data_IF_854773805872
#
_entry.id   IF_854773805872
#
_cell.length_a   1.000
_cell.length_b   1.000
_cell.length_c   1.000
_cell.angle_alpha   90.00
_cell.angle_beta   90.00
_cell.angle_gamma   90.00
#
_symmetry.space_group_name_H-M   'P 1'
#
loop_
_entity.id
_entity.type
_entity.pdbx_description
1 polymer ?
#
# COMPACT_ATOMS: atom_id res chain seq x y z
N UNK A 1 -2.53 25.43 -4.51
CA UNK A 1 -3.43 25.45 -5.83
C UNK A 1 -4.26 24.03 -6.36
N UNK A 2 -4.87 23.76 -5.57
CA UNK A 2 -6.29 22.07 -6.37
C UNK A 2 -6.32 22.58 -7.49
N UNK A 3 -6.79 23.49 -7.56
CA UNK A 3 -7.42 23.53 -9.43
C UNK A 3 -6.39 23.06 -10.21
N UNK A 4 -5.53 23.20 -10.27
CA UNK A 4 -4.05 22.92 -11.25
C UNK A 4 -4.19 21.37 -11.11
N UNK A 5 -4.16 20.60 -9.92
CA UNK A 5 -4.37 19.11 -9.77
C UNK A 5 -5.21 18.80 -10.40
N UNK A 6 -6.27 18.97 -10.37
CA UNK A 6 -7.62 18.61 -11.41
C UNK A 6 -7.40 18.74 -12.72
N UNK A 7 -6.69 19.84 -13.23
CA UNK A 7 -6.50 20.45 -14.54
C UNK A 7 -6.04 18.29 -14.99
N UNK A 8 -5.03 17.67 -14.80
CA UNK A 8 -4.58 16.62 -15.13
C UNK A 8 -5.29 15.42 -14.55
N UNK A 9 -5.61 14.91 -15.58
CA UNK A 9 -6.68 13.13 -15.30
C UNK A 9 -5.99 12.48 -14.18
N UNK A 10 -6.95 12.03 -13.38
CA UNK A 10 -6.25 11.56 -11.54
C UNK A 10 -5.27 10.37 -12.35
N UNK A 11 -5.52 9.53 -13.04
CA UNK A 11 -4.44 8.43 -12.95
C UNK A 11 -3.62 8.74 -13.46
N UNK A 12 -2.83 9.95 -14.12
CA UNK A 12 -1.52 10.50 -14.85
C UNK A 12 -1.00 11.31 -13.56
N UNK A 13 -1.63 11.71 -12.54
CA UNK A 13 -0.90 12.49 -11.68
C UNK A 13 0.07 11.40 -10.89
N UNK A 14 1.56 12.24 -11.05
CA UNK A 14 2.69 11.52 -10.29
C UNK A 14 2.62 12.66 -9.09
N UNK A 15 1.93 11.85 -8.17
CA UNK A 15 1.93 12.04 -7.04
C UNK A 15 1.21 10.96 -5.68
N UNK A 16 2.35 11.11 -4.88
CA UNK A 16 1.68 10.41 -3.59
C UNK A 16 0.96 11.27 -2.40
N UNK A 17 0.49 10.41 -1.54
CA UNK A 17 -0.46 11.20 -0.44
C UNK A 17 0.15 10.43 1.14
N UNK A 18 1.12 11.01 1.86
CA UNK A 18 1.71 10.05 2.74
C UNK A 18 0.28 10.43 3.97
N UNK A 19 -0.36 9.48 4.45
CA UNK A 19 -1.55 9.40 5.65
C UNK A 19 -0.91 9.03 6.55
N UNK A 20 0.28 8.20 6.85
CA UNK A 20 0.95 8.14 8.21
C UNK A 20 2.63 8.05 8.13
N UNK A 21 3.59 7.78 8.58
CA UNK A 21 4.81 7.94 8.57
C UNK A 21 5.28 7.74 10.67
N UNK A 22 5.87 6.47 10.56
CA UNK A 22 5.97 6.20 11.85
C UNK A 22 7.92 5.68 11.59
N UNK A 23 8.68 6.55 12.39
CA UNK A 23 10.49 6.80 12.92
C UNK A 23 10.28 5.82 14.58
N UNK A 24 11.11 4.65 14.57
CA UNK A 24 11.93 4.76 16.11
C UNK A 24 13.44 4.91 15.52
N UNK A 25 14.22 5.07 17.17
CA UNK A 25 15.62 4.74 16.92
C UNK A 25 16.02 3.41 17.15
N UNK A 26 16.47 2.34 16.89
CA UNK A 26 17.19 1.44 17.43
C UNK A 26 18.58 1.69 17.39
N UNK A 27 19.35 0.63 18.42
CA UNK A 27 20.63 0.59 18.86
C UNK A 27 21.47 -0.26 17.94
N UNK A 28 20.69 -1.18 17.23
CA UNK A 28 20.72 -2.03 16.38
C UNK A 28 20.32 -2.42 15.20
N UNK A 29 20.22 -1.81 14.04
CA UNK A 29 19.01 -2.06 13.04
C UNK A 29 19.38 -2.72 12.31
N UNK A 30 20.43 -4.03 12.00
CA UNK A 30 20.65 -5.32 12.14
C UNK A 30 19.46 -6.36 12.66
N UNK A 31 19.25 -6.01 13.70
CA UNK A 31 18.28 -7.20 14.40
C UNK A 31 17.09 -6.56 14.96
N UNK A 32 16.84 -4.49 14.50
CA UNK A 32 15.68 -4.15 14.69
C UNK A 32 14.29 -4.52 13.82
N UNK A 33 13.24 -4.92 13.80
CA UNK A 33 12.13 -4.98 13.25
C UNK A 33 11.16 -4.10 12.72
N UNK A 34 10.55 -4.40 11.77
CA UNK A 34 9.34 -3.23 11.70
C UNK A 34 8.35 -3.53 12.48
N UNK A 35 7.98 -1.53 12.65
CA UNK A 35 6.42 -1.88 13.41
C UNK A 35 5.61 -2.80 12.79
N UNK A 36 4.53 -3.28 13.64
CA UNK A 36 3.54 -4.30 14.15
C UNK A 36 2.31 -3.71 13.17
N UNK A 37 1.55 -4.12 12.99
CA UNK A 37 -0.05 -4.55 12.62
C UNK A 37 -0.56 -3.43 12.33
N UNK A 38 -0.44 -2.58 13.44
CA UNK A 38 -1.27 -1.28 13.86
C UNK A 38 -1.39 -0.10 12.77
N UNK A 39 -0.43 -0.04 11.65
CA UNK A 39 -0.26 0.56 11.18
C UNK A 39 -1.75 -0.01 10.11
N UNK A 40 -2.35 -1.05 9.84
CA UNK A 40 -3.23 -1.80 8.84
C UNK A 40 -4.68 -1.51 8.98
N UNK A 41 -5.48 -1.01 8.23
CA UNK A 41 -6.66 -1.48 8.98
C UNK A 41 -7.29 -2.74 8.12
N UNK A 42 -8.22 -3.44 8.84
CA UNK A 42 -9.05 -4.46 8.99
C UNK A 42 -9.95 -4.10 7.56
N UNK A 43 -10.28 -5.05 6.34
CA UNK A 43 -11.17 -4.89 5.53
C UNK A 43 -12.14 -5.32 5.71
N UNK A 44 -13.29 -4.14 5.81
CA UNK A 44 -14.89 -4.57 6.45
C UNK A 44 -15.54 -4.97 5.10
N UNK A 45 -15.98 -6.56 5.49
CA UNK A 45 -16.51 -7.43 4.88
C UNK A 45 -17.96 -6.88 4.55
N UNK A 46 -18.09 -6.44 3.16
CA UNK A 46 -19.67 -6.06 2.71
C UNK A 46 -20.39 -6.83 3.51
N UNK A 47 -20.97 -7.03 4.61
CA UNK A 47 -22.29 -7.73 4.61
C UNK A 47 -23.15 -7.14 3.46
N UNK A 48 -23.34 -7.85 2.50
CA UNK A 48 -24.68 -8.43 1.29
C UNK A 48 -25.40 -8.61 2.07
N UNK A 49 -26.19 -7.70 2.33
CA UNK A 49 -27.69 -7.21 2.99
C UNK A 49 -28.60 -8.00 2.11
N UNK A 50 -28.21 -8.61 1.26
CA UNK A 50 -29.54 -9.38 0.66
C UNK A 50 -30.92 -9.77 1.68
N UNK A 51 -31.55 -8.89 1.70
CA UNK A 51 -32.68 -9.45 2.82
C UNK A 51 -33.74 -10.51 1.84
N UNK A 52 -34.39 -11.18 3.11
CA UNK A 52 -35.22 -12.32 2.93
C UNK A 52 -35.04 -13.44 2.65
N UNK A 53 -35.23 -14.56 3.39
CA UNK A 53 -36.48 -15.07 4.01
C UNK A 53 -35.97 -16.01 5.50
N UNK A 54 -37.58 -15.35 6.14
CA UNK A 54 -36.72 -16.59 7.09
C UNK A 54 -36.98 -17.82 7.53
N UNK A 55 -36.03 -18.59 8.61
CA UNK A 55 -36.47 -19.46 8.49
C UNK A 55 -35.81 -19.87 10.25
N UNK A 56 -36.78 -20.22 10.85
CA UNK A 56 -36.94 -20.65 12.60
C UNK A 56 -35.62 -21.20 12.97
N UNK A 57 -35.26 -20.12 14.31
CA UNK A 57 -34.56 -21.00 15.21
C UNK A 57 -34.53 -22.37 15.74
N UNK A 58 -33.22 -23.51 15.33
CA UNK A 58 -33.64 -24.65 15.92
C UNK A 58 -33.98 -25.67 15.23
N UNK A 59 -32.57 -26.37 14.11
CA UNK A 59 -32.58 -27.89 13.97
C UNK A 59 -31.02 -27.92 13.64
N UNK A 60 -30.86 -29.10 14.76
CA UNK A 60 -29.57 -30.00 14.77
C UNK A 60 -29.21 -30.67 13.17
N UNK A 61 -28.20 -30.63 12.63
CA UNK A 61 -27.88 -31.63 11.74
C UNK A 61 -26.18 -31.68 12.53
N UNK A 62 -25.99 -33.28 13.03
CA UNK A 62 -25.06 -33.66 13.65
C UNK A 62 -23.99 -34.46 12.04
N UNK A 63 -22.40 -33.74 12.94
CA UNK A 63 -21.25 -34.75 12.04
C UNK A 63 -21.23 -34.50 10.77
N UNK A 64 -20.28 -33.38 10.23
CA UNK A 64 -19.51 -33.64 9.14
C UNK A 64 -18.23 -33.22 9.60
N UNK A 65 -17.29 -33.73 10.27
CA UNK A 65 -16.06 -32.79 9.81
C UNK A 65 -14.93 -33.49 8.39
N UNK A 66 -15.14 -32.19 8.41
CA UNK A 66 -14.21 -32.05 6.93
C UNK A 66 -12.76 -31.86 7.48
N UNK A 67 -12.03 -32.82 7.55
CA UNK A 67 -10.49 -32.84 7.73
C UNK A 67 -9.79 -32.52 6.20
N UNK A 68 -8.95 -31.67 6.80
CA UNK A 68 -7.99 -30.85 5.42
C UNK A 68 -8.42 -30.18 4.30
N UNK A 69 -8.53 -28.90 4.48
CA UNK A 69 -7.84 -27.96 3.48
C UNK A 69 -7.33 -27.05 3.65
N UNK A 70 -6.01 -27.02 4.13
CA UNK A 70 -4.90 -26.00 3.69
C UNK A 70 -4.92 -25.65 2.90
N UNK A 71 -4.91 -24.03 2.59
CA UNK A 71 -4.69 -23.65 0.95
C UNK A 71 -3.52 -23.50 0.85
N UNK A 72 -2.74 -24.12 -0.21
CA UNK A 72 -1.12 -23.59 -0.75
C UNK A 72 -1.24 -22.17 -1.01
N UNK A 73 -0.34 -21.22 -0.05
CA UNK A 73 0.05 -19.90 -0.43
C UNK A 73 0.38 -19.29 -2.03
N UNK A 74 -0.70 -18.88 -2.78
CA UNK A 74 -0.07 -18.16 -4.29
C UNK A 74 0.73 -16.99 -3.75
N UNK A 75 2.45 -17.54 -4.27
CA UNK A 75 3.61 -16.47 -3.94
C UNK A 75 2.66 -15.25 -4.87
N UNK A 76 3.36 -13.91 -4.41
CA UNK A 76 3.33 -12.60 -4.58
C UNK A 76 3.52 -12.66 -6.20
N UNK A 77 2.92 -12.18 -6.92
CA UNK A 77 3.14 -11.90 -8.37
C UNK A 77 4.48 -11.12 -8.69
N UNK A 78 5.44 -10.50 -7.44
CA UNK A 78 6.21 -9.38 -8.14
C UNK A 78 7.54 -10.13 -6.65
N UNK A 79 8.08 -11.21 -8.02
CA UNK A 79 9.51 -11.43 -7.66
C UNK A 79 10.12 -10.57 -7.73
N UNK A 80 10.89 -9.77 -7.01
CA UNK A 80 11.47 -8.63 -7.10
C UNK A 80 13.24 -9.16 -8.16
N UNK A 81 13.41 -8.74 -8.83
CA UNK A 81 14.98 -9.29 -9.83
C UNK A 81 15.83 -9.11 -8.61
N UNK A 82 16.56 -10.05 -8.35
CA UNK A 82 17.79 -9.89 -7.28
C UNK A 82 18.94 -9.15 -7.84
N UNK A 83 18.97 -7.90 -8.13
CA UNK A 83 20.33 -7.03 -8.69
C UNK A 83 21.26 -7.27 -7.49
N UNK A 84 22.45 -8.36 -7.90
CA UNK A 84 23.69 -7.97 -7.31
C UNK A 84 24.51 -7.29 -8.07
N UNK A 85 24.98 -5.56 -7.30
CA UNK A 85 25.72 -4.96 -7.89
C UNK A 85 26.84 -5.66 -7.03
N UNK A 86 28.20 -5.00 -7.93
CA UNK A 86 29.76 -5.10 -7.54
C UNK A 86 30.26 -3.69 -7.30
N UNK A 87 30.61 -3.78 -5.98
CA UNK A 87 31.43 -2.59 -5.80
C UNK A 87 30.42 -1.76 -4.51
N UNK A 88 30.34 -1.90 -3.41
CA UNK A 88 30.70 -1.26 -2.32
C UNK A 88 31.41 -2.40 -1.22
N UNK A 89 32.92 -2.13 -1.10
CA UNK A 89 33.50 -3.01 -0.10
C UNK A 89 33.09 -2.07 0.94
N UNK A 90 32.16 -2.83 1.94
CA UNK A 90 31.82 -2.42 3.49
C UNK A 90 31.01 -3.53 4.05
N UNK A 91 31.22 -4.20 4.74
CA UNK A 91 30.65 -5.42 5.18
C UNK A 91 29.52 -4.32 6.40
N UNK A 92 28.13 -3.70 5.60
CA UNK A 92 27.46 -2.99 6.37
C UNK A 92 27.13 -3.81 7.94
N UNK A 93 27.87 -3.88 9.00
CA UNK A 93 28.05 -4.60 10.19
C UNK A 93 26.88 -3.34 11.03
N UNK A 94 26.12 -4.14 11.75
CA UNK A 94 24.94 -3.33 12.03
C UNK A 94 25.32 -2.21 13.38
N UNK A 95 24.18 -1.42 13.99
CA UNK A 95 25.00 -0.81 14.44
C UNK A 95 23.45 0.60 14.43
N UNK A 96 23.38 1.17 15.15
CA UNK A 96 22.43 2.42 15.71
C UNK A 96 21.90 3.53 14.53
N UNK A 97 20.76 3.07 14.56
CA UNK A 97 19.65 3.80 13.14
C UNK A 97 18.40 3.92 13.64
N UNK A 98 17.57 3.94 12.55
CA UNK A 98 16.48 4.40 12.70
C UNK A 98 15.32 3.41 11.56
N UNK A 99 14.41 2.91 12.11
CA UNK A 99 13.31 2.06 11.24
C UNK A 99 12.43 3.41 11.05
N UNK A 100 11.98 3.19 9.66
CA UNK A 100 10.84 4.18 9.21
C UNK A 100 10.07 3.33 8.30
N UNK A 101 8.71 3.71 8.68
CA UNK A 101 7.15 3.07 7.94
C UNK A 101 6.60 3.88 6.94
N UNK A 102 7.11 5.00 5.83
CA UNK A 102 5.82 5.62 5.38
C UNK A 102 4.81 4.55 4.34
N UNK A 103 3.58 5.38 4.87
CA UNK A 103 2.34 4.80 4.57
C UNK A 103 0.94 5.77 3.53
N UNK A 104 0.81 4.86 2.29
CA UNK A 104 -0.14 6.76 1.54
C UNK A 104 -0.89 5.99 1.07
N UNK A 105 -1.19 6.65 0.00
CA UNK A 105 -1.73 6.34 -1.42
C UNK A 105 -1.15 7.13 -2.77
N UNK A 106 -1.95 6.69 -4.07
CA UNK A 106 -1.02 7.42 -5.07
C UNK A 106 -2.40 7.30 -6.13
N UNK A 107 -2.83 8.21 -6.53
CA UNK A 107 -3.78 8.03 -8.04
C UNK A 107 -3.41 7.13 -9.18
N UNK A 108 -1.78 7.77 -9.19
CA UNK A 108 -0.90 7.33 -9.95
C UNK A 108 -1.21 5.97 -10.54
N UNK A 109 -1.50 5.30 -11.99
CA UNK A 109 -1.92 3.80 -12.37
C UNK A 109 -0.83 3.24 -12.35
N UNK A 110 0.74 3.82 -12.21
CA UNK A 110 2.06 2.53 -12.04
C UNK A 110 2.93 3.64 -10.69
N UNK A 111 2.15 3.33 -9.89
CA UNK A 111 2.49 3.43 -8.90
C UNK A 111 3.79 3.09 -7.68
N UNK A 112 4.15 1.28 -8.60
CA UNK A 112 5.74 1.12 -9.40
C UNK A 112 6.76 1.67 -9.21
N UNK A 113 6.39 2.33 -10.77
CA UNK A 113 6.96 3.08 -11.10
C UNK A 113 7.46 4.21 -11.03
N UNK A 114 6.93 4.55 -9.85
CA UNK A 114 6.56 6.30 -9.19
C UNK A 114 7.59 5.71 -7.94
N UNK A 115 7.73 4.71 -7.27
CA UNK A 115 8.03 4.84 -6.24
C UNK A 115 9.73 4.23 -6.44
N UNK A 116 10.30 3.36 -7.25
CA UNK A 116 10.80 2.39 -7.37
C UNK A 116 11.30 2.02 -9.00
N UNK A 117 11.54 3.22 -9.70
CA UNK A 117 11.85 3.27 -11.38
C UNK A 117 12.73 2.45 -11.43
N UNK A 118 12.94 1.37 -12.58
CA UNK A 118 14.14 0.89 -13.01
C UNK A 118 14.92 1.50 -13.90
N UNK A 119 16.64 1.85 -13.48
CA UNK A 119 16.98 1.41 -14.50
C UNK A 119 18.08 3.39 -14.78
N UNK A 120 17.74 4.29 -13.26
CA UNK A 120 17.09 5.44 -13.65
C UNK A 120 18.36 5.99 -12.77
N UNK A 121 19.24 5.29 -12.21
CA UNK A 121 20.21 5.56 -11.45
C UNK A 121 20.94 7.40 -11.30
N UNK A 122 21.72 7.36 -12.44
CA UNK A 122 22.23 7.96 -12.92
C UNK A 122 21.67 9.00 -13.11
N UNK A 123 20.31 9.25 -13.26
CA UNK A 123 19.52 10.42 -13.87
C UNK A 123 18.51 10.93 -12.82
N UNK A 124 18.92 11.81 -12.00
CA UNK A 124 18.11 12.64 -10.85
C UNK A 124 16.71 12.99 -11.23
N UNK A 125 16.41 13.11 -12.76
CA UNK A 125 14.93 13.96 -13.00
C UNK A 125 14.11 12.40 -13.09
N UNK A 126 14.81 11.58 -12.72
CA UNK A 126 13.83 9.81 -13.04
C UNK A 126 13.42 9.43 -11.56
N UNK A 127 14.16 9.71 -10.70
CA UNK A 127 14.46 9.09 -9.64
C UNK A 127 12.82 9.34 -9.25
N UNK A 128 12.25 7.90 -8.81
CA UNK A 128 11.10 7.62 -7.56
C UNK A 128 11.75 8.19 -6.16
N UNK A 129 10.73 7.68 -5.50
CA UNK A 129 10.77 7.93 -3.90
C UNK A 129 12.03 7.15 -3.26
N UNK A 130 12.06 5.63 -3.66
CA UNK A 130 12.97 4.59 -3.12
C UNK A 130 14.80 4.96 -3.70
N UNK A 131 14.54 5.19 -5.28
CA UNK A 131 15.68 5.89 -5.92
C UNK A 131 16.24 7.05 -4.85
N UNK A 132 15.26 8.23 -4.77
CA UNK A 132 15.70 9.46 -3.82
C UNK A 132 16.66 8.99 -2.49
N UNK A 133 15.78 7.92 -1.61
CA UNK A 133 16.37 7.50 -0.56
C UNK A 133 17.75 6.90 -0.57
N UNK A 134 18.31 6.15 -1.51
CA UNK A 134 19.42 5.76 -1.92
C UNK A 134 20.69 6.71 -2.07
N UNK A 135 19.95 7.84 -2.51
CA UNK A 135 20.95 8.91 -3.31
C UNK A 135 20.25 9.96 -1.74
N UNK A 136 20.62 9.40 -0.86
CA UNK A 136 20.15 10.97 0.24
C UNK A 136 21.01 12.04 0.13
N UNK A 137 22.27 11.26 0.36
CA UNK A 137 23.57 12.73 -0.04
C UNK A 137 23.45 13.06 -1.36
N UNK A 138 22.79 13.08 -2.37
CA UNK A 138 22.71 13.71 -3.38
C UNK A 138 21.69 15.02 -3.02
N UNK A 139 20.76 14.59 -2.55
CA UNK A 139 19.66 15.16 -2.62
C UNK A 139 19.62 16.09 -1.11
N UNK A 140 20.54 16.14 -0.36
CA UNK A 140 20.51 16.76 0.85
C UNK A 140 21.98 17.33 0.79
N UNK A 141 22.29 18.17 1.43
CA UNK A 141 23.49 19.45 1.58
C UNK A 141 25.02 18.52 1.15
N UNK A 142 24.86 17.37 0.96
CA UNK A 142 26.07 16.46 0.32
C UNK A 142 26.58 15.46 1.86
N UNK A 143 25.74 16.31 3.04
CA UNK A 143 26.11 15.08 3.95
C UNK A 143 25.35 14.63 5.22
N UNK A 144 24.18 13.75 4.69
CA UNK A 144 23.66 13.57 5.55
C UNK A 144 24.18 11.90 6.38
N UNK A 145 24.07 11.98 7.48
CA UNK A 145 24.76 10.94 8.23
C UNK A 145 23.55 9.75 8.33
N UNK A 146 22.98 9.27 7.62
CA UNK A 146 21.90 8.40 6.46
C UNK A 146 22.34 7.57 5.86
N UNK A 147 22.31 6.22 5.72
CA UNK A 147 22.54 5.70 4.64
C UNK A 147 21.29 4.65 4.84
N UNK A 148 20.68 4.06 3.44
CA UNK A 148 19.85 2.77 3.91
C UNK A 148 20.32 1.54 4.01
N UNK A 149 20.05 1.19 4.89
CA UNK A 149 20.34 -0.13 4.90
C UNK A 149 19.94 -1.47 4.20
N UNK A 150 21.01 -1.97 3.71
CA UNK A 150 20.99 -3.16 3.04
C UNK A 150 19.67 -3.00 2.08
N UNK A 151 19.19 -2.37 1.05
CA UNK A 151 17.97 -2.70 0.14
C UNK A 151 17.62 -3.77 -0.24
N UNK A 152 18.56 -4.40 -0.33
CA UNK A 152 18.50 -5.77 -1.10
C UNK A 152 17.75 -6.80 -0.58
N UNK A 153 17.83 -6.87 0.83
CA UNK A 153 16.97 -7.68 1.60
C UNK A 153 15.85 -7.31 2.11
N UNK A 154 14.98 -8.10 2.64
CA UNK A 154 13.46 -7.86 2.34
C UNK A 154 13.53 -7.41 4.11
N UNK A 155 14.08 -8.17 5.09
CA UNK A 155 14.29 -7.48 6.83
C UNK A 155 14.78 -6.08 6.90
N UNK A 156 15.41 -5.61 5.67
CA UNK A 156 15.65 -3.98 5.84
C UNK A 156 14.84 -3.09 5.07
N UNK A 157 14.20 -3.62 4.01
CA UNK A 157 13.61 -2.78 2.96
C UNK A 157 12.51 -3.45 2.27
N UNK A 158 11.06 -2.83 2.75
CA UNK A 158 10.14 -3.50 1.62
C UNK A 158 9.00 -2.53 1.73
N UNK A 159 8.74 -2.65 0.51
CA UNK A 159 7.84 -1.99 -0.19
C UNK A 159 6.69 -2.70 -0.82
N UNK A 160 5.03 -2.35 0.08
CA UNK A 160 3.66 -3.02 -0.60
C UNK A 160 2.88 -2.25 -1.45
N UNK A 161 2.45 -2.85 -1.78
CA UNK A 161 1.09 -2.08 -2.38
C UNK A 161 0.13 -2.68 -3.08
N UNK A 162 -0.99 -2.47 -3.26
CA UNK A 162 -2.26 -2.70 -3.14
C UNK A 162 -3.40 -2.27 -3.84
N UNK A 163 -4.64 -2.27 -4.39
CA UNK A 163 -5.70 -1.38 -4.51
C UNK A 163 -6.44 -0.92 -3.26
N UNK A 164 -7.17 0.62 -3.59
CA UNK A 164 -7.57 1.49 -2.38
C UNK A 164 -8.87 0.42 -2.46
N UNK A 165 -9.32 -0.30 -1.29
CA UNK A 165 -10.81 -1.31 -1.30
C UNK A 165 -11.24 -1.22 -0.39
N UNK A 166 -12.63 -0.83 0.67
CA UNK A 166 -12.69 -1.01 1.81
C UNK A 166 -12.55 -2.50 2.17
N UNK A 167 -12.98 -3.50 1.66
CA UNK A 167 -12.99 -4.89 1.83
C UNK A 167 -11.12 -5.39 1.73
N UNK A 168 -10.38 -4.42 1.03
CA UNK A 168 -8.66 -4.56 1.28
C UNK A 168 -7.96 -4.45 2.97
N UNK A 169 -6.99 -5.48 3.68
CA UNK A 169 -6.32 -4.85 4.21
C UNK A 169 -5.31 -3.85 3.84
N UNK A 170 -5.19 -2.48 4.14
CA UNK A 170 -4.94 -1.57 3.49
C UNK A 170 -4.03 -0.35 4.96
N UNK A 171 -3.19 0.19 4.91
CA UNK A 171 -3.11 1.30 5.90
C UNK A 171 -3.91 2.47 6.37
N UNK A 172 -3.91 2.56 7.82
CA UNK A 172 -5.01 3.71 8.09
C UNK A 172 -4.54 4.56 7.32
N UNK A 173 -5.59 5.59 7.79
CA UNK A 173 -5.39 6.92 7.30
C UNK A 173 -5.84 7.13 5.63
N UNK A 174 -6.14 6.06 5.07
CA UNK A 174 -6.14 6.03 3.32
C UNK A 174 -7.72 6.20 3.08
N UNK A 175 -7.66 7.62 2.62
CA UNK A 175 -8.95 8.33 2.61
C UNK A 175 -9.81 8.61 3.47
N UNK A 176 -11.21 8.82 3.45
CA UNK A 176 -11.81 9.22 4.46
C UNK A 176 -13.10 7.98 3.64
N UNK A 177 -14.11 7.72 4.57
CA UNK A 177 -15.37 6.67 4.33
C UNK A 177 -16.46 7.82 3.65
N UNK A 178 -17.03 7.95 3.06
CA UNK A 178 -18.16 8.47 2.54
C UNK A 178 -19.16 7.84 1.86
N UNK A 179 -20.72 8.02 1.60
CA UNK A 179 -21.93 7.61 1.06
C UNK A 179 -21.63 7.94 -0.20
N UNK A 180 -21.73 7.26 -1.28
CA UNK A 180 -22.32 7.11 -2.57
C UNK A 180 -23.66 7.07 -2.96
N UNK A 181 -25.00 7.49 -3.13
CA UNK A 181 -26.45 6.69 -3.42
C UNK A 181 -25.94 6.56 -4.94
N UNK A 182 -26.98 5.68 -5.29
CA UNK A 182 -26.64 4.69 -6.68
C UNK A 182 -27.83 4.56 -6.80
N UNK A 183 -28.82 4.71 -8.21
CA UNK A 183 -30.23 4.61 -8.41
C UNK A 183 -29.95 3.04 -9.34
N UNK A 184 -30.68 2.02 -8.68
CA UNK A 184 -30.43 0.86 -9.29
C UNK A 184 -31.96 1.06 -9.55
N UNK A 185 -32.12 -0.40 -10.90
CA UNK A 185 -33.71 -0.30 -10.83
C UNK A 185 -34.55 -0.51 -10.24
N UNK A 186 -34.70 -0.29 -9.35
CA UNK A 186 -35.97 -0.59 -7.47
C UNK A 186 -35.39 0.09 -6.79
N UNK A 187 -34.37 0.30 -6.19
CA UNK A 187 -33.95 1.33 -5.31
C UNK A 187 -32.66 1.98 -4.95
N UNK A 188 -33.06 2.86 -4.45
CA UNK A 188 -31.68 4.08 -4.09
C UNK A 188 -30.88 3.17 -2.77
N UNK A 189 -29.73 2.61 -3.72
CA UNK A 189 -28.56 1.95 -2.73
C UNK A 189 -27.99 3.12 -2.55
N UNK A 190 -27.26 2.95 -1.44
CA UNK A 190 -26.07 3.58 -0.36
C UNK A 190 -25.09 2.67 -0.52
N UNK A 191 -23.77 2.90 -1.26
CA UNK A 191 -22.43 2.53 -1.49
C UNK A 191 -21.34 3.34 -0.69
N UNK A 192 -21.05 2.56 0.42
CA UNK A 192 -19.87 2.90 1.37
C UNK A 192 -18.90 3.22 -0.11
N UNK A 193 -18.08 4.29 0.16
CA UNK A 193 -16.58 4.87 -0.53
C UNK A 193 -16.02 5.61 -0.01
N UNK A 194 -14.17 5.48 -1.00
CA UNK A 194 -13.02 5.67 0.21
C UNK A 194 -12.88 7.46 -0.90
N UNK A 195 -13.15 8.68 -0.38
CA UNK A 195 -12.36 9.95 -1.03
C UNK A 195 -11.23 10.38 -0.37
N UNK A 196 -10.92 10.74 -1.60
CA UNK A 196 -9.46 11.77 -0.94
C UNK A 196 -10.06 12.88 -0.76
N UNK A 197 -9.60 13.39 0.65
CA UNK A 197 -10.10 14.00 1.55
C UNK A 197 -9.20 15.55 0.96
N UNK A 198 -8.21 16.30 0.21
CA UNK A 198 -8.26 17.07 -0.35
C UNK A 198 -8.96 17.48 -2.04
N UNK A 199 -9.06 16.12 -2.79
CA UNK A 199 -10.12 16.68 -3.61
C UNK A 199 -11.06 16.09 -3.98
N UNK A 200 -11.57 15.65 -2.79
CA UNK A 200 -13.19 14.88 -3.00
C UNK A 200 -13.43 14.07 -3.89
N UNK A 201 -12.63 13.61 -5.00
CA UNK A 201 -12.74 12.18 -5.93
C UNK A 201 -12.66 11.19 -5.40
N UNK A 202 -13.15 10.15 -5.98
CA UNK A 202 -13.34 8.71 -5.25
C UNK A 202 -11.92 7.91 -5.78
N UNK A 203 -11.87 7.27 -4.50
CA UNK A 203 -10.41 6.59 -4.53
C UNK A 203 -10.04 5.20 -4.68
N UNK A 204 -11.47 4.64 -3.55
CA UNK A 204 -11.53 3.03 -4.04
C UNK A 204 -12.14 2.87 -5.00
N UNK A 205 -12.03 1.25 -5.39
CA UNK A 205 -12.27 0.86 -6.59
C UNK A 205 -13.93 0.68 -6.20
N UNK A 206 -14.63 0.94 -7.64
CA UNK A 206 -15.90 0.95 -7.56
C UNK A 206 -16.26 -0.27 -8.58
N UNK A 207 -17.53 -0.71 -8.49
CA UNK A 207 -18.32 -1.61 -9.50
C UNK A 207 -18.53 -1.14 -10.40
N UNK A 208 -18.07 -1.63 -11.59
CA UNK A 208 -18.16 -1.05 -12.82
C UNK A 208 -19.80 -1.22 -13.20
N UNK A 209 -20.97 -0.71 -13.93
CA UNK A 209 -22.09 -1.06 -14.22
C UNK A 209 -22.32 -1.24 -15.32
N UNK A 210 -22.94 -1.96 -16.37
CA UNK A 210 -23.65 -2.55 -17.15
C UNK A 210 -24.59 -1.21 -17.88
N UNK A 211 -25.18 -1.57 -19.19
CA UNK A 211 -25.99 -0.87 -19.65
C UNK A 211 -27.52 -0.30 -19.40
N UNK A 212 -27.44 -1.58 -18.01
CA UNK A 212 -29.35 -1.40 -17.70
C UNK A 212 -28.72 -0.76 -16.16
N UNK A 213 -28.02 -0.57 -15.77
CA UNK A 213 -27.37 0.17 -14.20
C UNK A 213 -27.17 -1.22 -13.38
N UNK A 214 -26.64 -2.59 -13.81
CA UNK A 214 -26.33 -3.57 -12.88
C UNK A 214 -25.22 -3.63 -12.82
N UNK A 215 -24.60 -3.90 -11.81
CA UNK A 215 -22.83 -4.60 -12.11
C UNK A 215 -22.32 -5.27 -13.05
N UNK A 216 -21.75 -4.88 -13.46
CA UNK A 216 -21.00 -5.59 -14.68
C UNK A 216 -20.71 -6.75 -14.69
N UNK A 217 -20.67 -7.99 -14.97
CA UNK A 217 -20.16 -9.46 -14.65
C UNK A 217 -19.61 -9.40 -16.24
N UNK A 218 -17.82 -9.93 -15.96
CA UNK A 218 -17.24 -10.33 -16.65
C UNK A 218 -17.59 -11.84 -17.13
N UNK A 219 -17.30 -12.50 -18.61
CA UNK A 219 -17.22 -13.79 -18.84
C UNK A 219 -17.10 -15.00 -17.68
N UNK A 220 -16.55 -14.31 -16.76
CA UNK A 220 -16.11 -15.79 -15.32
C UNK A 220 -17.29 -15.49 -15.01
N UNK A 221 -18.34 -14.63 -14.90
CA UNK A 221 -19.24 -14.67 -13.58
C UNK A 221 -18.83 -13.32 -12.41
N UNK A 222 -17.75 -12.79 -12.38
CA UNK A 222 -16.69 -12.37 -11.41
C UNK A 222 -17.40 -10.42 -11.76
N UNK A 223 -17.64 -9.84 -10.81
CA UNK A 223 -17.98 -8.43 -11.24
C UNK A 223 -16.54 -7.62 -11.69
N UNK A 224 -16.89 -6.68 -12.65
CA UNK A 224 -15.86 -5.81 -12.99
C UNK A 224 -15.94 -4.47 -12.01
N UNK A 225 -14.49 -4.57 -11.38
CA UNK A 225 -14.37 -3.46 -10.40
C UNK A 225 -13.25 -2.35 -11.31
N UNK A 226 -13.73 -1.21 -11.19
CA UNK A 226 -12.79 0.18 -11.76
C UNK A 226 -11.81 0.76 -10.70
N UNK A 227 -10.71 -0.01 -10.67
CA UNK A 227 -9.31 0.79 -9.57
C UNK A 227 -9.16 2.31 -9.78
N UNK A 228 -9.24 3.20 -8.83
CA UNK A 228 -9.05 4.18 -9.29
C UNK A 228 -7.26 4.67 -8.68
N UNK A 229 -7.37 4.11 -7.17
CA UNK A 229 -6.11 4.52 -6.62
C UNK A 229 -5.13 3.41 -5.87
N UNK A 230 -4.39 3.58 -6.06
CA UNK A 230 -3.05 2.19 -4.82
C UNK A 230 -3.00 3.07 -3.24
N UNK A 231 -2.83 1.84 -2.97
CA UNK A 231 -2.52 2.54 -1.43
C UNK A 231 -0.79 1.96 -1.62
N UNK A 232 0.27 2.56 -0.68
CA UNK A 232 1.33 1.91 -0.74
C UNK A 232 2.14 1.67 1.36
N UNK A 233 2.86 0.81 1.40
CA UNK A 233 3.67 0.73 2.56
C UNK A 233 4.83 0.81 2.11
N UNK A 234 6.23 1.40 2.51
CA UNK A 234 7.30 1.87 2.48
C UNK A 234 8.08 1.05 3.68
N UNK A 235 8.04 0.54 4.45
CA UNK A 235 9.46 0.09 5.53
C UNK A 235 10.92 -0.33 5.40
N UNK A 236 11.36 0.43 5.57
CA UNK A 236 13.07 0.87 5.31
C UNK A 236 13.52 1.13 6.66
N UNK A 237 15.03 0.34 6.54
CA UNK A 237 16.34 0.72 7.51
C UNK A 237 17.35 1.99 7.30
N UNK A 238 17.39 2.39 7.70
CA UNK A 238 18.39 3.75 8.03
C UNK A 238 19.44 3.49 8.87
N UNK A 239 21.10 3.21 8.65
CA UNK A 239 22.10 3.15 9.50
C UNK A 239 22.25 4.75 9.45
N UNK A 240 22.50 4.81 11.13
CA UNK A 240 23.51 6.59 11.02
C UNK A 240 24.72 6.02 11.40
N UNK A 241 25.59 6.65 10.59
CA UNK A 241 27.20 7.05 9.85
C UNK A 241 27.88 6.88 10.85
N UNK A 242 27.89 8.30 11.84
CA UNK A 242 28.30 8.77 12.79
C UNK A 242 27.51 8.66 14.39
N UNK A 243 26.94 7.38 14.18
CA UNK A 243 26.08 7.31 15.82
C UNK A 243 27.20 7.74 16.88
N UNK A 244 26.65 8.16 17.93
CA UNK A 244 27.82 8.82 19.57
C UNK A 244 27.34 7.07 19.89
N UNK A 245 28.96 6.92 20.56
CA UNK A 245 28.82 5.70 21.67
C UNK A 245 27.54 5.31 22.47
N UNK A 246 26.72 4.73 22.70
CA UNK A 246 26.04 4.46 23.55
C UNK A 246 26.98 4.87 25.48
N UNK A 247 26.31 5.34 26.26
CA UNK A 247 26.74 6.13 27.43
C UNK A 247 25.91 4.55 28.15
N UNK A 248 27.20 4.17 28.28
CA UNK A 248 26.99 3.02 29.47
C UNK A 248 27.46 3.32 31.41
#
# INVERSE_FOLDING_TARGET
DVKKVLEIPRKERKQIFVTNMSVYFADDIATAKFGGEGFLKEGKRKKTTTGMFGMPRGMGFPGMMMPGMGMPGAPPKFALKRYAKKGETGEEVGGAGFVVTIAGYSPYKNIGGLMDPAGVENDPNKWGVVTRLLHLDDIVDGNSPFKLYRKAEIEHFKLETGEVALDAKMPVGVGIEDTKSKKSRREEIDEQILIDPMTKEIISRVAELDEYGGEEIDRSGNVVYKVNDHWFRLDVKFAWRDAPEPNY
#
